data_IF_448030740133
#
_entry.id   IF_448030740133
#
_cell.length_a   1.000
_cell.length_b   1.000
_cell.length_c   1.000
_cell.angle_alpha   90.00
_cell.angle_beta   90.00
_cell.angle_gamma   90.00
#
_symmetry.space_group_name_H-M   'P 1'
#
loop_
_entity.id
_entity.type
_entity.pdbx_description
1 polymer ?
#
# COMPACT_ATOMS: atom_id res chain seq x y z
N UNK A 1 -12.55 -8.47 31.17
CA UNK A 1 -13.66 -8.95 30.25
C UNK A 1 -12.65 -8.64 29.01
N UNK A 2 -12.18 -9.67 28.04
CA UNK A 2 -11.68 -9.73 26.26
C UNK A 2 -13.03 -9.46 25.73
N UNK A 3 -13.33 -8.20 25.14
CA UNK A 3 -14.32 -8.36 24.07
C UNK A 3 -13.36 -9.28 22.56
N UNK A 4 -13.59 -10.68 22.38
CA UNK A 4 -13.54 -11.16 21.10
C UNK A 4 -14.19 -10.61 20.27
N UNK A 5 -13.68 -9.67 19.20
CA UNK A 5 -14.84 -8.83 18.22
C UNK A 5 -14.48 -9.94 17.31
N UNK A 6 -15.59 -11.17 17.15
CA UNK A 6 -15.62 -12.13 16.19
C UNK A 6 -15.91 -11.48 14.84
N UNK A 7 -15.05 -11.67 14.16
CA UNK A 7 -15.13 -11.06 12.39
C UNK A 7 -15.45 -12.15 11.85
N UNK A 8 -17.01 -12.02 11.04
CA UNK A 8 -17.39 -12.86 10.34
C UNK A 8 -17.04 -13.15 8.81
N UNK A 9 -16.00 -12.26 8.33
CA UNK A 9 -14.78 -12.13 7.02
C UNK A 9 -13.76 -11.76 7.61
N UNK A 10 -12.63 -12.37 6.66
CA UNK A 10 -11.51 -11.91 6.55
C UNK A 10 -11.59 -10.02 6.06
N UNK A 11 -12.20 -9.97 5.10
CA UNK A 11 -12.80 -8.32 4.98
C UNK A 11 -13.13 -7.59 5.98
N UNK A 12 -14.10 -8.08 6.43
CA UNK A 12 -14.75 -7.30 7.51
C UNK A 12 -13.55 -6.84 8.69
N UNK A 13 -12.59 -7.84 8.78
CA UNK A 13 -10.94 -7.22 9.47
C UNK A 13 -10.51 -6.41 9.41
N UNK A 14 -10.03 -6.96 7.96
CA UNK A 14 -8.86 -5.76 7.14
C UNK A 14 -10.02 -4.01 7.28
N UNK A 15 -11.13 -3.83 7.13
CA UNK A 15 -12.13 -2.88 7.10
C UNK A 15 -11.92 -2.06 8.67
N UNK A 16 -11.83 -2.97 9.68
CA UNK A 16 -12.06 -2.76 11.19
C UNK A 16 -10.81 -2.33 11.49
N UNK A 17 -9.21 -3.03 10.90
CA UNK A 17 -8.42 -2.13 11.27
C UNK A 17 -7.91 -0.77 10.29
N UNK A 18 -8.69 -1.16 9.11
CA UNK A 18 -8.59 -0.02 8.63
C UNK A 18 -9.04 1.48 9.05
N UNK A 19 -10.16 1.36 9.55
CA UNK A 19 -10.89 2.64 10.29
C UNK A 19 -10.26 2.60 11.85
N UNK A 20 -9.80 1.41 12.32
CA UNK A 20 -8.91 2.40 14.20
C UNK A 20 -7.30 2.65 13.35
N UNK A 21 -7.09 2.38 12.35
CA UNK A 21 -5.68 3.03 11.75
C UNK A 21 -5.90 4.68 11.54
N UNK A 22 -7.02 5.16 10.70
CA UNK A 22 -7.84 6.43 10.65
C UNK A 22 -7.70 7.52 11.57
N UNK A 23 -8.31 6.36 12.79
CA UNK A 23 -8.38 6.88 13.83
C UNK A 23 -7.06 7.55 14.84
N UNK A 24 -5.90 6.85 14.25
CA UNK A 24 -4.38 6.81 14.89
C UNK A 24 -3.53 5.75 15.14
N UNK A 25 -4.24 4.51 15.33
CA UNK A 25 -3.90 3.21 16.06
C UNK A 25 -3.10 2.58 14.84
N UNK A 26 -2.10 2.38 15.88
CA UNK A 26 -0.71 2.01 14.93
C UNK A 26 -0.71 0.09 14.97
N UNK A 27 0.01 -0.82 14.53
CA UNK A 27 -0.25 -2.09 14.54
C UNK A 27 1.05 -2.65 14.15
N UNK A 28 1.70 -3.68 14.99
CA UNK A 28 2.82 -4.63 14.70
C UNK A 28 2.16 -5.93 14.22
N UNK A 29 3.03 -6.37 13.54
CA UNK A 29 2.60 -7.70 13.03
C UNK A 29 1.90 -8.57 13.54
N UNK A 30 2.73 -8.65 15.05
CA UNK A 30 2.27 -9.13 16.17
C UNK A 30 0.66 -8.65 16.63
N UNK A 31 0.60 -7.54 16.51
CA UNK A 31 -1.04 -7.40 16.99
C UNK A 31 -2.04 -7.51 15.75
N UNK A 32 -1.49 -7.55 14.65
CA UNK A 32 -2.70 -8.08 13.32
C UNK A 32 -2.77 -9.23 13.69
N UNK A 33 -1.77 -10.40 13.46
CA UNK A 33 -1.91 -11.59 13.34
C UNK A 33 -2.59 -12.28 15.23
N UNK A 34 -3.13 -11.48 16.44
CA UNK A 34 -3.81 -11.90 17.57
C UNK A 34 -4.83 -11.24 16.84
N UNK A 35 -5.65 -10.46 15.73
CA UNK A 35 -6.60 -10.01 15.34
C UNK A 35 -7.21 -11.31 14.01
N UNK A 36 -6.54 -11.87 14.07
CA UNK A 36 -7.26 -13.33 13.10
C UNK A 36 -7.56 -14.56 13.27
N UNK A 37 -8.71 -14.82 13.68
CA UNK A 37 -9.51 -15.92 14.28
C UNK A 37 -8.47 -17.08 13.51
N UNK A 38 -8.25 -18.30 14.74
CA UNK A 38 -7.78 -19.22 14.10
C UNK A 38 -7.76 -20.11 13.18
N UNK A 39 -9.40 -19.65 12.88
CA UNK A 39 -9.91 -20.31 11.76
C UNK A 39 -9.32 -19.95 10.69
N UNK A 40 -9.18 -19.37 10.26
CA UNK A 40 -8.82 -18.37 9.30
C UNK A 40 -7.04 -18.78 8.76
N UNK A 41 -7.16 -19.39 7.72
CA UNK A 41 -5.73 -19.28 6.85
C UNK A 41 -5.25 -18.57 6.69
N UNK A 42 -4.85 -17.38 6.80
CA UNK A 42 -4.39 -15.78 6.92
C UNK A 42 -3.23 -15.14 7.54
N UNK A 43 -2.28 -13.93 7.49
CA UNK A 43 -1.76 -13.84 8.49
C UNK A 43 -1.69 -12.31 7.93
N UNK A 44 -1.17 -11.66 9.16
CA UNK A 44 -0.77 -10.18 9.11
C UNK A 44 -0.04 -9.60 7.43
N UNK A 45 0.45 -10.33 7.15
CA UNK A 45 0.68 -9.70 5.68
C UNK A 45 -0.27 -10.07 4.69
N UNK A 46 -1.08 -10.67 4.88
CA UNK A 46 -2.80 -10.53 4.18
C UNK A 46 -3.27 -9.45 4.37
N UNK A 47 -3.34 -9.00 5.58
CA UNK A 47 -4.34 -7.75 6.04
C UNK A 47 -3.41 -6.65 5.53
N UNK A 48 -2.12 -6.68 5.63
CA UNK A 48 -1.35 -5.59 5.25
C UNK A 48 -1.33 -5.56 3.61
N UNK A 49 -1.80 -6.44 2.92
CA UNK A 49 -1.42 -6.54 1.58
C UNK A 49 -3.11 -5.97 1.13
N UNK A 50 -3.82 -6.40 1.36
CA UNK A 50 -5.58 -6.17 1.19
C UNK A 50 -5.98 -4.52 1.55
N UNK A 51 -5.21 -3.88 3.05
CA UNK A 51 -5.04 -2.87 3.48
C UNK A 51 -4.56 -1.63 1.92
N UNK A 52 -3.47 -2.43 1.07
CA UNK A 52 -2.77 -1.49 0.31
C UNK A 52 -3.66 -1.64 -1.24
N UNK A 53 -4.23 -2.90 -1.32
CA UNK A 53 -5.14 -2.61 -2.62
C UNK A 53 -6.29 -2.54 -2.49
N UNK A 54 -6.68 -1.91 -0.87
CA UNK A 54 -7.73 -1.09 -0.95
C UNK A 54 -7.96 0.56 -1.61
N UNK A 55 -6.35 0.99 -1.63
CA UNK A 55 -6.30 2.20 -1.81
C UNK A 55 -6.97 3.49 -1.96
N UNK A 56 -7.85 3.10 -0.59
CA UNK A 56 -8.33 3.94 -0.09
C UNK A 56 -7.30 5.36 0.90
N UNK A 57 -6.60 4.92 1.12
CA UNK A 57 -5.54 5.38 2.27
C UNK A 57 -3.94 5.24 2.29
N UNK A 58 -3.19 5.84 2.59
CA UNK A 58 -1.81 5.48 2.55
C UNK A 58 -1.31 4.97 3.79
N UNK A 59 -0.87 3.43 3.38
CA UNK A 59 -0.01 3.14 4.47
C UNK A 59 1.22 3.13 4.88
N UNK A 60 1.73 3.59 5.79
CA UNK A 60 3.38 3.60 5.88
C UNK A 60 3.56 2.86 7.21
N UNK A 61 4.72 2.66 6.78
CA UNK A 61 5.62 1.52 7.56
C UNK A 61 6.91 2.23 8.44
N UNK A 62 6.86 2.40 9.56
CA UNK A 62 8.01 2.54 10.22
C UNK A 62 9.05 1.14 10.79
N UNK A 63 10.24 1.39 10.78
CA UNK A 63 11.00 0.46 11.09
C UNK A 63 10.96 0.52 12.14
N UNK A 64 11.91 -1.09 13.02
CA UNK A 64 12.29 -0.92 14.30
C UNK A 64 13.14 0.16 14.74
N UNK A 65 12.90 0.63 16.03
CA UNK A 65 14.08 1.42 16.38
C UNK A 65 14.35 1.02 17.71
N UNK A 66 15.57 1.00 18.38
CA UNK A 66 15.89 0.95 20.25
C UNK A 66 14.82 1.13 20.76
N UNK A 67 14.05 -0.13 21.68
CA UNK A 67 12.84 -0.15 22.10
C UNK A 67 11.43 -0.34 21.43
N UNK A 68 11.41 0.34 20.08
CA UNK A 68 10.42 0.67 19.61
C UNK A 68 10.04 -0.32 18.53
N UNK A 69 8.95 -1.50 18.23
CA UNK A 69 8.93 -2.55 17.52
C UNK A 69 8.67 -2.36 15.98
N UNK A 70 8.94 -2.47 14.91
CA UNK A 70 8.23 -2.55 13.42
C UNK A 70 6.96 -1.87 13.63
N UNK A 71 6.55 -1.22 13.22
CA UNK A 71 4.77 -0.85 13.10
C UNK A 71 4.35 -0.06 11.33
N UNK A 72 2.86 -0.55 11.27
CA UNK A 72 2.35 0.19 10.37
C UNK A 72 1.51 1.30 11.19
N UNK A 73 1.46 2.34 10.12
CA UNK A 73 0.35 3.26 10.72
C UNK A 73 -0.17 4.20 9.25
N UNK A 74 -1.01 5.14 9.77
CA UNK A 74 -1.32 6.16 8.73
C UNK A 74 -1.36 7.26 9.17
N UNK A 75 -0.21 8.28 8.21
CA UNK A 75 0.19 9.11 8.90
C UNK A 75 -1.28 10.49 9.45
N UNK A 76 -0.76 11.27 10.34
CA UNK A 76 -1.88 12.11 10.61
C UNK A 76 -2.50 13.10 8.92
N UNK A 77 -1.28 13.77 8.40
CA UNK A 77 -1.50 14.36 7.09
C UNK A 77 -2.58 13.42 5.96
N UNK A 78 -2.43 12.62 5.88
CA UNK A 78 -3.67 10.74 5.66
C UNK A 78 -4.26 10.90 5.78
N UNK A 79 -4.58 10.95 7.28
CA UNK A 79 -6.13 10.79 8.45
C UNK A 79 -6.54 12.59 8.17
N UNK A 80 -5.62 13.30 8.31
CA UNK A 80 -7.03 14.62 8.07
C UNK A 80 -7.43 15.08 6.51
N UNK A 81 -6.67 14.57 6.10
CA UNK A 81 -6.75 14.66 4.39
C UNK A 81 -8.36 13.84 3.58
N UNK A 82 -7.94 12.34 4.65
CA UNK A 82 -9.14 11.37 4.11
C UNK A 82 -10.28 11.77 4.81
N UNK A 83 -10.40 12.62 6.21
CA UNK A 83 -11.54 13.09 6.39
C UNK A 83 -12.18 14.21 6.15
N UNK A 84 -11.04 15.31 5.99
CA UNK A 84 -11.88 16.18 4.82
C UNK A 84 -12.40 16.06 3.95
N UNK A 85 -11.85 15.11 2.66
CA UNK A 85 -12.39 15.06 1.84
C UNK A 85 -12.20 13.39 1.09
N UNK A 86 -12.64 12.15 1.22
CA UNK A 86 -12.34 10.99 1.37
C UNK A 86 -12.06 10.51 -0.75
N UNK A 87 -12.78 10.93 -1.14
CA UNK A 87 -12.72 11.03 -2.59
C UNK A 87 -11.96 11.69 -3.38
N UNK A 88 -12.00 12.97 -3.02
CA UNK A 88 -10.60 13.96 -3.16
C UNK A 88 -9.19 13.17 -2.84
N UNK A 89 -8.80 12.87 -1.96
CA UNK A 89 -7.74 11.77 -1.19
C UNK A 89 -7.79 10.81 -2.06
N UNK A 90 -8.68 10.10 -2.39
CA UNK A 90 -8.45 8.50 -2.88
C UNK A 90 -8.14 8.81 -4.51
N UNK A 91 -8.75 10.02 -5.44
CA UNK A 91 -8.50 10.61 -6.34
C UNK A 91 -6.91 10.56 -6.75
N UNK A 92 -6.13 11.60 -5.55
CA UNK A 92 -4.76 12.20 -4.99
C UNK A 92 -4.17 11.00 -5.25
N UNK A 93 -4.61 9.82 -4.36
CA UNK A 93 -3.57 8.56 -4.68
C UNK A 93 -3.79 7.92 -5.56
N UNK A 94 -4.63 8.11 -6.31
CA UNK A 94 -4.49 6.87 -8.05
C UNK A 94 -3.57 7.92 -8.92
N UNK A 95 -3.72 9.59 -8.74
CA UNK A 95 -2.57 10.05 -10.17
C UNK A 95 -1.34 9.91 -9.13
N UNK A 96 -0.97 10.01 -7.65
CA UNK A 96 0.60 9.71 -6.86
C UNK A 96 0.80 8.46 -7.74
N UNK A 97 0.10 7.18 -8.07
CA UNK A 97 0.62 6.17 -8.12
C UNK A 97 0.95 5.61 -10.03
N UNK A 98 0.02 6.85 -10.89
CA UNK A 98 0.34 7.04 -12.16
C UNK A 98 1.68 7.62 -12.51
N UNK A 99 2.28 8.53 -11.96
CA UNK A 99 3.14 9.77 -12.23
C UNK A 99 4.48 8.77 -11.25
N UNK A 100 4.44 8.04 -10.35
CA UNK A 100 5.54 7.02 -9.51
C UNK A 100 6.09 5.73 -11.00
N UNK A 101 4.69 5.22 -11.31
CA UNK A 101 4.61 4.56 -12.68
C UNK A 101 5.86 4.77 -13.76
N UNK A 102 5.38 6.42 -14.23
CA UNK A 102 5.66 6.89 -15.04
C UNK A 102 7.58 7.29 -14.82
N UNK A 103 7.55 7.85 -14.17
CA UNK A 103 8.75 8.21 -13.79
C UNK A 103 9.72 6.92 -13.23
N UNK A 104 9.51 6.25 -13.14
CA UNK A 104 9.77 4.84 -13.15
C UNK A 104 10.42 4.71 -14.71
N UNK A 105 9.20 4.01 -15.58
CA UNK A 105 9.78 4.05 -17.11
C UNK A 105 10.24 5.32 -17.65
N UNK A 106 10.31 6.46 -17.44
CA UNK A 106 11.45 7.14 -17.81
C UNK A 106 12.76 6.48 -17.01
N UNK A 107 13.03 6.15 -15.94
CA UNK A 107 14.49 5.98 -15.29
C UNK A 107 14.60 4.60 -16.36
N UNK A 108 13.96 3.68 -16.10
CA UNK A 108 13.94 2.25 -17.15
C UNK A 108 14.69 2.06 -18.87
N UNK A 109 13.86 3.66 -19.51
CA UNK A 109 14.17 3.79 -20.68
C UNK A 109 15.77 4.33 -20.31
N UNK A 110 16.23 5.78 -19.82
CA UNK A 110 17.39 6.17 -19.86
C UNK A 110 18.40 4.96 -19.42
N UNK A 111 18.21 4.07 -18.47
CA UNK A 111 18.90 3.02 -18.10
C UNK A 111 19.16 2.29 -19.06
N UNK A 112 18.54 1.55 -20.06
CA UNK A 112 18.77 1.13 -21.21
C UNK A 112 19.56 2.23 -22.43
N UNK A 113 18.87 3.44 -22.47
CA UNK A 113 19.51 4.36 -23.55
C UNK A 113 21.11 4.46 -22.94
N UNK A 114 21.02 4.33 -22.03
CA UNK A 114 22.95 4.48 -21.87
C UNK A 114 23.59 3.09 -21.45
N UNK A 115 23.12 2.16 -22.02
CA UNK A 115 23.55 0.29 -21.72
C UNK A 115 23.84 0.36 -23.31
N UNK A 116 22.82 0.65 -24.07
CA UNK A 116 22.82 -0.04 -25.51
C UNK A 116 23.05 1.28 -26.75
N UNK A 117 23.20 2.30 -26.25
CA UNK A 117 23.15 3.56 -26.99
C UNK A 117 21.69 3.85 -27.75
N UNK A 118 21.73 5.05 -28.47
CA UNK A 118 20.01 5.51 -28.61
C UNK A 118 19.49 4.60 -29.99
N UNK A 119 20.64 3.65 -30.74
CA UNK A 119 19.61 2.59 -32.01
C UNK A 119 18.97 1.81 -31.55
N UNK A 120 18.59 1.47 -29.77
CA UNK A 120 17.60 0.07 -29.38
C UNK A 120 16.65 0.75 -29.60
N UNK A 121 16.20 2.16 -29.20
CA UNK A 121 14.98 2.95 -29.40
C UNK A 121 14.43 2.62 -31.07
N UNK A 122 14.99 2.62 -31.60
CA UNK A 122 14.47 2.60 -33.52
C UNK A 122 14.53 1.20 -33.91
N UNK A 123 15.35 -0.09 -32.74
CA UNK A 123 14.64 -0.93 -33.01
C UNK A 123 13.08 -1.63 -32.46
N UNK A 124 12.94 -1.64 -31.41
CA UNK A 124 11.58 -1.16 -30.52
C UNK A 124 10.46 -0.65 -31.53
N UNK A 125 10.70 0.49 -31.88
CA UNK A 125 9.25 1.20 -32.57
C UNK A 125 9.17 0.41 -34.00
N UNK A 126 10.15 0.15 -34.50
CA UNK A 126 10.38 -1.40 -35.85
C UNK A 126 9.80 -2.22 -35.75
N UNK A 127 10.10 -2.64 -34.60
CA UNK A 127 9.32 -4.15 -34.02
C UNK A 127 8.07 -4.22 -33.34
N UNK A 128 7.60 -3.08 -33.14
CA UNK A 128 5.97 -2.85 -32.97
C UNK A 128 5.09 -2.10 -33.81
N UNK A 129 5.85 -1.86 -34.77
CA UNK A 129 5.06 -1.50 -36.36
C UNK A 129 4.61 -2.86 -37.39
N UNK A 130 5.46 -3.90 -36.71
CA UNK A 130 5.34 -5.22 -37.36
C UNK A 130 4.45 -6.06 -37.03
N UNK A 131 3.62 -5.49 -35.67
CA UNK A 131 2.63 -6.55 -35.56
C UNK A 131 1.25 -5.91 -35.70
#
# INVERSE_FOLDING_TARGET
>A
MTITTSYSTFRELVFHVQKEMLRGKTYTKSNLNKLIPSTMNKSADDIIRDLHELKEVKISYSHAKAEIPAFWYIDRYHRDEYFKSPERHKQALAQDGEATSLSRDVSYIQAITKRRGRGFIADIITSTARH
#
